data_IF_389910419982
#
_entry.id   IF_389910419982
#
_cell.length_a   1.000
_cell.length_b   1.000
_cell.length_c   1.000
_cell.angle_alpha   90.00
_cell.angle_beta   90.00
_cell.angle_gamma   90.00
#
_symmetry.space_group_name_H-M   'P 1'
#
loop_
_entity.id
_entity.type
_entity.pdbx_description
1 polymer ?
#
# COMPACT_ATOMS: atom_id res chain seq x y z
N UNK A 1 34.51 -16.55 -1.73
CA UNK A 1 33.03 -16.28 -1.12
C UNK A 1 32.61 -14.32 -1.40
N UNK A 2 33.21 -13.47 -0.92
CA UNK A 2 33.23 -12.53 -1.08
C UNK A 2 32.63 -11.33 -2.72
N UNK A 3 33.16 -12.00 -3.93
CA UNK A 3 32.59 -12.00 -4.88
C UNK A 3 31.30 -12.57 -5.19
N UNK A 4 30.82 -13.82 -4.47
CA UNK A 4 29.66 -14.02 -5.25
C UNK A 4 28.78 -13.35 -3.99
N UNK A 5 28.84 -12.74 -2.62
CA UNK A 5 28.38 -12.09 -1.83
C UNK A 5 28.17 -10.40 -2.64
N UNK A 6 29.05 -10.32 -3.59
CA UNK A 6 28.91 -9.04 -3.84
C UNK A 6 27.63 -9.51 -5.66
N UNK A 7 27.91 -10.65 -6.05
CA UNK A 7 27.22 -11.04 -7.21
C UNK A 7 25.69 -10.85 -6.63
N UNK A 8 24.98 -11.47 -5.44
CA UNK A 8 24.48 -11.77 -4.80
C UNK A 8 23.58 -10.26 -4.26
N UNK A 9 24.35 -9.76 -3.73
CA UNK A 9 23.77 -8.42 -3.30
C UNK A 9 23.43 -7.67 -4.71
N UNK A 10 23.55 -7.34 -5.49
CA UNK A 10 23.36 -6.68 -6.75
C UNK A 10 22.76 -7.12 -7.54
N UNK A 11 22.34 -8.65 -8.06
CA UNK A 11 21.22 -8.97 -8.26
C UNK A 11 19.64 -9.17 -7.52
N UNK A 12 19.98 -9.14 -6.41
CA UNK A 12 19.10 -8.78 -5.03
C UNK A 12 18.89 -7.45 -5.04
N UNK A 13 19.22 -6.48 -4.79
CA UNK A 13 18.84 -4.86 -4.87
C UNK A 13 18.05 -4.65 -6.39
N UNK A 14 18.92 -5.13 -7.74
CA UNK A 14 17.75 -5.57 -8.71
C UNK A 14 16.47 -6.07 -8.82
N UNK A 15 16.29 -7.32 -8.24
CA UNK A 15 15.10 -7.95 -7.92
C UNK A 15 14.07 -6.86 -6.86
N UNK A 16 14.88 -6.25 -6.12
CA UNK A 16 13.49 -5.79 -5.01
C UNK A 16 13.46 -4.20 -5.82
N UNK A 17 14.43 -3.71 -6.12
CA UNK A 17 13.72 -2.05 -6.93
C UNK A 17 12.49 -2.70 -8.42
N UNK A 18 12.98 -3.95 -8.89
CA UNK A 18 11.76 -4.56 -9.86
C UNK A 18 10.41 -4.68 -9.27
N UNK A 19 10.42 -5.48 -7.82
CA UNK A 19 9.64 -5.26 -7.07
C UNK A 19 9.05 -4.07 -6.24
N UNK A 20 9.76 -3.26 -5.91
CA UNK A 20 9.19 -1.77 -5.98
C UNK A 20 8.30 -1.00 -6.87
N UNK A 21 8.72 -1.29 -7.84
CA UNK A 21 8.18 -0.99 -9.72
C UNK A 21 7.10 -1.32 -10.10
N UNK A 22 6.74 -2.86 -9.65
CA UNK A 22 6.12 -3.79 -9.99
C UNK A 22 4.79 -3.36 -8.65
N UNK A 23 5.36 -3.63 -7.68
CA UNK A 23 4.22 -3.21 -6.56
C UNK A 23 3.70 -1.65 -6.61
N UNK A 24 4.51 -0.86 -6.90
CA UNK A 24 3.90 0.51 -6.32
C UNK A 24 3.81 1.56 -7.62
N UNK A 25 4.42 1.54 -9.06
CA UNK A 25 4.66 1.99 -10.03
C UNK A 25 3.88 1.69 -10.81
N UNK A 26 3.93 0.23 -11.31
CA UNK A 26 3.40 0.07 -12.55
C UNK A 26 1.66 -0.28 -12.06
N UNK A 27 1.04 0.37 -13.22
CA UNK A 27 -0.63 0.39 -13.46
C UNK A 27 -1.30 -1.04 -13.80
N UNK A 28 -0.33 -2.12 -13.85
CA UNK A 28 -1.20 -3.67 -14.40
C UNK A 28 -0.92 -4.26 -13.34
N UNK A 29 -2.28 -4.87 -12.87
CA UNK A 29 -2.64 -6.25 -11.93
C UNK A 29 -1.35 -6.53 -10.88
N UNK A 30 -1.06 -6.13 -10.15
CA UNK A 30 0.38 -5.66 -9.66
C UNK A 30 1.09 -7.35 -9.44
N UNK A 31 1.67 -7.94 -9.85
CA UNK A 31 2.28 -9.63 -10.05
C UNK A 31 3.28 -9.11 -8.41
N UNK A 32 3.63 -7.98 -7.72
CA UNK A 32 4.22 -8.51 -6.44
C UNK A 32 4.01 -9.39 -5.67
N UNK A 33 4.84 -10.86 -6.01
CA UNK A 33 4.55 -12.06 -5.04
C UNK A 33 4.77 -11.62 -3.57
N UNK A 34 5.41 -10.66 -3.01
CA UNK A 34 5.96 -10.50 -2.18
C UNK A 34 4.84 -9.29 -1.46
N UNK A 35 4.21 -8.47 -1.90
CA UNK A 35 2.87 -7.55 -1.35
C UNK A 35 2.08 -9.10 -1.48
N UNK A 36 1.29 -9.54 -2.33
CA UNK A 36 0.26 -10.79 -2.15
C UNK A 36 0.84 -11.47 -0.71
N UNK A 37 1.88 -12.10 -0.57
CA UNK A 37 2.27 -12.89 0.21
C UNK A 37 2.29 -11.97 1.86
N UNK A 38 2.45 -10.65 1.67
CA UNK A 38 2.45 -10.15 3.34
C UNK A 38 1.08 -9.83 3.37
N UNK A 39 0.13 -9.33 2.63
CA UNK A 39 -1.43 -8.51 2.68
C UNK A 39 -1.95 -9.82 2.90
N UNK A 40 -1.52 -11.54 2.31
CA UNK A 40 -2.48 -12.55 3.03
C UNK A 40 -1.78 -13.20 4.42
N UNK A 41 -0.65 -13.13 4.46
CA UNK A 41 -0.15 -13.01 5.78
C UNK A 41 -0.83 -12.61 6.77
N UNK A 42 -1.01 -10.94 6.74
CA UNK A 42 -1.73 -9.58 7.30
C UNK A 42 -3.03 -9.91 7.58
N UNK A 43 -4.11 -10.26 6.41
CA UNK A 43 -4.56 -10.86 6.93
C UNK A 43 -5.58 -11.79 7.56
N UNK A 44 -4.70 -13.01 7.19
CA UNK A 44 -4.70 -14.06 7.97
C UNK A 44 -4.09 -14.04 9.50
N UNK A 45 -3.26 -13.41 9.91
CA UNK A 45 -2.95 -12.88 11.19
C UNK A 45 -4.30 -12.32 11.57
N UNK A 46 -4.46 -11.04 11.15
CA UNK A 46 -6.14 -10.43 11.30
C UNK A 46 -7.22 -11.57 11.79
N UNK A 47 -7.65 -12.37 10.69
CA UNK A 47 -8.75 -12.97 11.08
C UNK A 47 -9.16 -14.21 12.43
N UNK A 48 -7.30 -14.14 13.37
CA UNK A 48 -7.46 -15.17 13.98
C UNK A 48 -8.37 -14.85 15.48
N UNK A 49 -8.64 -13.78 15.58
CA UNK A 49 -9.48 -13.49 16.54
C UNK A 49 -10.85 -13.09 16.32
N UNK A 50 -11.04 -13.00 15.15
CA UNK A 50 -12.54 -12.73 14.80
C UNK A 50 -13.23 -14.16 15.35
N UNK A 51 -13.08 -14.91 15.46
CA UNK A 51 -13.79 -16.49 15.98
C UNK A 51 -14.43 -15.87 17.70
N UNK A 52 -13.41 -14.77 18.42
CA UNK A 52 -14.24 -14.61 19.79
C UNK A 52 -14.73 -13.41 19.41
N UNK A 53 -14.84 -12.56 18.56
CA UNK A 53 -15.63 -11.14 18.48
C UNK A 53 -17.10 -11.54 18.37
N UNK A 54 -18.01 -10.88 18.92
CA UNK A 54 -19.45 -11.35 18.76
C UNK A 54 -20.39 -10.74 17.76
N UNK A 55 -19.85 -9.15 18.02
CA UNK A 55 -20.17 -8.06 17.13
C UNK A 55 -19.77 -8.09 15.75
N UNK A 56 -21.09 -7.79 14.54
CA UNK A 56 -20.56 -7.42 13.44
C UNK A 56 -19.69 -6.40 13.50
N UNK A 57 -19.87 -4.89 14.01
CA UNK A 57 -19.33 -3.68 14.09
C UNK A 57 -17.60 -3.98 14.91
N UNK A 58 -17.73 -4.79 15.72
CA UNK A 58 -16.25 -4.56 16.13
C UNK A 58 -15.35 -5.56 14.93
N UNK A 59 -15.65 -6.69 14.52
CA UNK A 59 -15.26 -7.74 13.59
C UNK A 59 -14.66 -6.28 12.65
N UNK A 60 -15.57 -5.31 12.29
CA UNK A 60 -15.26 -4.57 10.41
C UNK A 60 -14.76 -3.61 11.08
N UNK A 61 -14.57 -2.79 12.40
CA UNK A 61 -13.82 -2.18 13.11
C UNK A 61 -12.26 -2.98 12.59
N UNK A 62 -11.90 -4.12 13.17
CA UNK A 62 -11.07 -4.57 13.49
C UNK A 62 -10.40 -4.37 11.76
N UNK A 63 -10.93 -4.98 10.83
CA UNK A 63 -10.75 -5.34 9.73
C UNK A 63 -10.58 -4.52 9.06
N UNK A 64 -10.95 -3.51 9.28
CA UNK A 64 -10.28 -2.20 8.41
C UNK A 64 -8.90 -1.33 8.70
N UNK A 65 -8.51 -2.01 10.07
CA UNK A 65 -6.65 -1.60 10.04
C UNK A 65 -6.10 -2.46 9.26
N UNK A 66 -6.74 -4.01 8.45
CA UNK A 66 -5.81 -4.64 7.58
C UNK A 66 -5.18 -4.19 6.40
N UNK A 67 -5.69 -3.30 5.68
CA UNK A 67 -4.96 -2.74 4.09
C UNK A 67 -3.97 -1.70 4.52
N UNK A 68 -4.29 -0.46 5.61
CA UNK A 68 -2.53 0.46 5.67
C UNK A 68 -1.79 -0.73 6.36
N UNK A 69 -2.24 -1.58 7.77
CA UNK A 69 -0.91 -1.73 8.26
C UNK A 69 0.30 -3.06 6.76
N UNK A 70 -0.90 -3.51 6.23
CA UNK A 70 -0.40 -4.55 5.01
C UNK A 70 0.53 -3.93 4.18
N UNK A 71 -0.17 -2.42 4.17
CA UNK A 71 1.04 -1.01 3.11
C UNK A 71 2.71 -1.11 4.04
N UNK A 72 1.98 -0.64 5.38
CA UNK A 72 3.06 -0.58 6.29
C UNK A 72 4.17 -1.37 6.09
N UNK A 73 3.61 -2.88 6.17
CA UNK A 73 4.61 -3.94 6.56
C UNK A 73 5.08 -4.01 4.98
N UNK A 74 4.72 -3.97 3.76
CA UNK A 74 5.50 -3.98 2.58
C UNK A 74 5.87 -3.02 2.11
N UNK A 75 5.96 -1.85 2.86
CA UNK A 75 7.28 -0.77 2.93
C UNK A 75 8.33 -1.14 3.26
N UNK A 76 8.50 -2.08 5.08
CA UNK A 76 9.14 -2.10 5.94
C UNK A 76 10.03 -3.01 5.40
N UNK A 77 9.14 -4.15 4.78
CA UNK A 77 10.21 -5.40 3.73
C UNK A 77 10.93 -4.77 2.61
N UNK A 78 10.18 -4.26 2.06
CA UNK A 78 11.13 -3.86 1.08
C UNK A 78 12.51 -3.10 1.33
N UNK A 79 12.47 -1.81 2.30
CA UNK A 79 13.67 -1.27 3.02
C UNK A 79 14.48 -2.42 3.43
N UNK A 80 14.01 -3.10 4.27
CA UNK A 80 14.98 -4.27 5.03
C UNK A 80 15.67 -5.19 3.94
N UNK A 81 14.74 -5.38 2.95
CA UNK A 81 15.10 -6.16 1.81
C UNK A 81 16.39 -5.67 0.90
N UNK A 82 16.35 -4.48 0.67
CA UNK A 82 17.39 -3.26 0.59
C UNK A 82 18.56 -3.18 1.09
N UNK A 83 18.54 -2.99 2.36
CA UNK A 83 19.17 -2.65 3.86
C UNK A 83 20.35 -4.27 3.54
N UNK A 84 19.50 -5.19 3.16
CA UNK A 84 20.11 -6.55 3.20
C UNK A 84 20.57 -6.68 2.23
N UNK A 85 20.43 -6.72 0.72
CA UNK A 85 20.62 -6.61 -0.51
C UNK A 85 22.24 -5.82 -0.60
N UNK A 86 22.48 -4.43 0.08
CA UNK A 86 23.18 -3.63 -0.20
C UNK A 86 24.01 -3.60 0.90
N UNK A 87 23.98 -4.70 1.84
CA UNK A 87 24.65 -5.07 3.29
C UNK A 87 25.67 -5.78 2.48
N UNK A 88 24.83 -6.62 1.64
CA UNK A 88 25.93 -7.91 1.14
C UNK A 88 26.67 -7.59 0.03
N UNK A 89 26.47 -6.63 -0.72
CA UNK A 89 27.02 -5.55 -1.56
C UNK A 89 28.06 -5.39 -0.99
N UNK A 90 28.09 -4.57 0.37
CA UNK A 90 29.21 -3.85 1.01
C UNK A 90 30.06 -4.46 1.30
N UNK A 91 30.06 -5.75 2.46
CA UNK A 91 30.69 -6.97 2.58
C UNK A 91 31.37 -7.52 1.84
N UNK A 92 30.82 -8.05 0.18
CA UNK A 92 31.34 -8.12 -0.58
C UNK A 92 32.59 -7.32 -1.22
N UNK A 93 32.49 -6.23 -0.89
CA UNK A 93 33.70 -5.38 -1.75
C UNK A 93 34.36 -5.02 -0.81
N UNK A 94 34.26 -5.17 0.75
CA UNK A 94 35.27 -4.61 1.24
C UNK A 94 35.69 -5.68 2.63
N UNK A 95 36.68 -5.31 3.75
CA UNK A 95 37.38 -6.55 4.25
C UNK A 95 36.47 -6.18 5.72
N UNK A 96 35.31 -5.49 6.11
CA UNK A 96 34.47 -5.54 6.99
C UNK A 96 33.65 -7.01 7.73
N UNK A 97 33.62 -6.56 9.06
CA UNK A 97 33.12 -7.90 9.42
C UNK A 97 31.19 -8.18 9.14
N UNK A 98 31.04 -8.81 8.48
CA UNK A 98 29.30 -8.69 8.08
C UNK A 98 28.59 -8.09 9.25
N UNK A 99 28.66 -7.96 10.13
CA UNK A 99 28.01 -7.16 10.91
C UNK A 99 27.41 -5.66 11.16
N UNK A 100 29.12 -5.14 10.63
CA UNK A 100 29.27 -3.60 10.06
C UNK A 100 29.05 -3.35 8.90
N UNK A 101 29.21 -4.68 7.54
CA UNK A 101 29.02 -3.57 6.72
C UNK A 101 27.16 -3.73 6.35
N UNK A 102 26.27 -4.59 7.27
CA UNK A 102 25.09 -4.20 7.38
C UNK A 102 24.55 -3.73 8.49
N UNK A 103 25.19 -2.71 9.56
CA UNK A 103 25.24 -1.67 9.85
C UNK A 103 25.55 -0.23 8.95
N UNK A 104 26.82 -0.61 8.29
CA UNK A 104 27.16 0.52 7.23
C UNK A 104 25.54 0.67 6.55
N UNK A 105 25.73 -0.38 5.70
CA UNK A 105 24.20 -0.55 4.92
C UNK A 105 22.94 0.24 5.47
N UNK A 106 22.63 -0.35 6.78
CA UNK A 106 21.05 0.74 7.45
C UNK A 106 21.57 2.08 7.33
N UNK A 107 22.94 2.19 7.95
CA UNK A 107 22.60 3.58 8.82
C UNK A 107 23.16 4.70 7.17
N UNK A 108 23.58 4.22 5.89
CA UNK A 108 23.28 4.76 5.11
C UNK A 108 22.04 4.74 4.19
N UNK A 109 21.34 4.21 4.02
CA UNK A 109 19.78 3.90 3.42
C UNK A 109 19.15 4.40 4.20
N UNK A 110 19.03 4.61 5.43
CA UNK A 110 18.32 5.43 6.45
C UNK A 110 18.92 7.18 6.20
N UNK A 111 19.89 7.56 5.62
CA UNK A 111 20.83 8.48 5.40
C UNK A 111 21.15 9.26 7.07
N UNK A 112 21.97 8.29 8.13
CA UNK A 112 22.34 8.54 9.06
C UNK A 112 23.46 9.14 8.82
N UNK A 113 24.26 7.89 8.13
CA UNK A 113 25.72 8.21 7.79
C UNK A 113 26.33 8.04 8.97
N UNK A 114 26.25 7.49 9.84
CA UNK A 114 27.12 7.45 10.46
C UNK A 114 28.43 6.49 10.13
N UNK A 115 28.45 5.87 9.64
CA UNK A 115 29.93 4.56 9.82
C UNK A 115 30.46 5.35 7.79
N UNK A 116 31.65 5.81 8.22
CA UNK A 116 32.08 6.21 6.35
C UNK A 116 33.01 4.99 5.87
N UNK A 117 32.62 5.30 4.43
CA UNK A 117 33.20 4.39 3.56
C UNK A 117 34.12 3.68 3.54
N UNK A 118 34.90 2.63 3.71
CA UNK A 118 36.41 2.42 3.59
C UNK A 118 37.32 2.25 2.48
N UNK A 119 36.94 2.17 1.32
CA UNK A 119 36.97 2.09 -0.15
C UNK A 119 36.29 2.85 -0.92
N UNK A 120 36.88 2.98 -1.91
CA UNK A 120 36.18 3.52 -3.49
C UNK A 120 34.71 2.70 -3.88
N UNK A 121 35.24 2.01 -3.76
CA UNK A 121 34.23 0.93 -4.17
C UNK A 121 32.61 0.81 -2.98
N UNK A 122 32.97 0.50 -1.83
CA UNK A 122 32.07 1.44 -0.89
C UNK A 122 31.60 2.54 -0.97
N UNK A 123 32.57 3.49 -1.10
CA UNK A 123 31.72 4.96 -1.38
C UNK A 123 30.61 4.59 -2.18
N UNK A 124 30.98 4.22 -3.51
CA UNK A 124 30.02 4.55 -4.59
C UNK A 124 28.62 3.81 -4.01
N UNK A 125 28.83 2.50 -3.76
CA UNK A 125 27.70 1.92 -2.90
C UNK A 125 26.81 2.68 -1.93
N UNK A 126 27.83 3.21 -0.93
CA UNK A 126 27.16 4.11 0.19
C UNK A 126 26.56 5.35 -0.93
N UNK A 127 26.84 6.10 -1.99
CA UNK A 127 26.07 6.99 -2.89
C UNK A 127 25.00 6.42 -3.01
N UNK A 128 25.01 5.25 -3.60
CA UNK A 128 23.58 4.88 -4.53
C UNK A 128 22.70 4.43 -3.20
N UNK A 129 22.88 4.01 -2.15
CA UNK A 129 22.27 3.45 -1.05
C UNK A 129 21.49 4.81 -0.69
N UNK A 130 22.38 5.88 -0.51
CA UNK A 130 21.63 7.24 0.32
C UNK A 130 20.42 7.20 -0.81
N UNK A 131 20.90 7.26 -1.84
CA UNK A 131 19.90 7.97 -3.06
C UNK A 131 18.43 6.76 -3.20
N UNK A 132 19.08 5.91 -3.38
CA UNK A 132 17.81 4.52 -3.29
C UNK A 132 16.61 4.73 -1.89
N UNK A 133 17.43 5.20 -0.92
CA UNK A 133 16.71 5.27 0.70
C UNK A 133 15.97 6.37 0.26
N UNK A 134 16.38 7.85 -0.09
CA UNK A 134 15.56 8.69 -0.47
C UNK A 134 14.65 8.44 -1.72
N UNK A 135 14.79 8.26 -2.58
CA UNK A 135 13.84 7.25 -3.58
C UNK A 135 12.75 6.43 -3.26
N UNK A 136 13.26 5.59 -2.48
CA UNK A 136 11.88 5.03 -2.24
C UNK A 136 10.99 5.20 -1.02
N UNK A 137 11.85 6.46 -0.10
CA UNK A 137 10.70 7.19 0.53
C UNK A 137 9.69 7.87 -0.38
N UNK A 138 10.49 8.45 -1.27
CA UNK A 138 9.51 9.44 -2.38
C UNK A 138 8.14 9.07 -2.54
N UNK A 139 8.92 7.65 -3.40
CA UNK A 139 7.86 6.22 -3.75
C UNK A 139 6.87 6.22 -3.03
N UNK A 140 6.97 6.14 -1.52
CA UNK A 140 6.15 5.40 -0.69
C UNK A 140 5.13 6.71 -0.01
N UNK A 141 5.43 7.94 -0.10
CA UNK A 141 4.78 8.75 -0.11
C UNK A 141 4.07 8.91 -1.32
N UNK A 142 3.94 9.24 -2.69
CA UNK A 142 3.53 9.60 -3.44
C UNK A 142 2.12 8.24 -3.42
N UNK A 143 2.58 6.80 -3.63
CA UNK A 143 1.63 5.54 -3.18
C UNK A 143 0.58 5.74 -2.48
N UNK A 144 0.91 5.93 -1.03
CA UNK A 144 0.07 6.90 -0.41
C UNK A 144 -1.19 7.31 -0.36
N UNK A 145 -0.27 8.56 -0.93
CA UNK A 145 -1.32 9.61 -1.28
C UNK A 145 -2.33 9.22 -2.58
N UNK A 146 -1.63 8.61 -3.50
CA UNK A 146 -2.33 8.14 -4.64
C UNK A 146 -3.70 7.43 -4.19
N UNK A 147 -2.90 6.19 -3.37
CA UNK A 147 -4.50 5.30 -2.85
C UNK A 147 -5.09 6.31 -1.90
N UNK A 148 -5.32 6.89 -0.85
CA UNK A 148 -6.10 7.59 0.03
C UNK A 148 -6.61 8.33 -1.07
N UNK A 149 -6.23 9.29 -2.33
CA UNK A 149 -7.21 9.75 -3.34
C UNK A 149 -8.37 8.48 -4.13
N UNK A 150 -7.76 7.64 -4.53
CA UNK A 150 -8.48 6.71 -5.16
C UNK A 150 -9.81 6.22 -4.05
N UNK A 151 -9.08 6.42 -2.45
CA UNK A 151 -10.32 6.07 -1.81
C UNK A 151 -11.26 6.77 -1.64
N UNK A 152 -10.95 8.42 -0.96
CA UNK A 152 -11.72 8.99 -1.43
C UNK A 152 -12.61 9.56 -2.25
N UNK A 153 -11.97 9.54 -3.41
CA UNK A 153 -12.71 9.49 -4.87
C UNK A 153 -14.32 8.44 -4.78
N UNK A 154 -13.59 7.06 -4.11
CA UNK A 154 -14.55 6.13 -4.59
C UNK A 154 -16.00 6.39 -3.01
N UNK A 155 -15.32 7.17 -1.87
CA UNK A 155 -16.26 7.14 -0.74
C UNK A 155 -16.88 8.69 -1.39
N UNK A 156 -16.67 9.34 -1.62
CA UNK A 156 -17.04 10.48 -2.12
C UNK A 156 -18.71 10.79 -2.46
N UNK A 157 -18.78 9.30 -3.74
CA UNK A 157 -19.88 9.35 -4.49
C UNK A 157 -21.28 8.91 -3.80
N UNK A 158 -20.52 7.57 -2.54
CA UNK A 158 -21.04 7.16 -1.70
C UNK A 158 -21.86 7.52 -1.01
N UNK A 159 -20.69 8.51 -0.02
CA UNK A 159 -21.46 9.74 1.14
C UNK A 159 -22.43 10.71 -0.02
N UNK A 160 -22.36 11.18 -0.83
CA UNK A 160 -23.46 11.99 -1.43
C UNK A 160 -24.84 10.98 -1.69
N UNK A 161 -24.39 9.86 -2.26
CA UNK A 161 -25.88 8.84 -2.03
C UNK A 161 -26.42 8.75 -0.79
N UNK A 162 -25.65 8.68 0.21
CA UNK A 162 -26.12 8.39 1.61
C UNK A 162 -26.70 9.89 2.42
N UNK A 163 -26.61 10.87 1.91
CA UNK A 163 -27.52 12.03 2.03
C UNK A 163 -28.64 12.00 1.65
N UNK A 164 -29.14 11.46 0.19
CA UNK A 164 -30.54 11.17 -0.18
C UNK A 164 -31.15 10.16 0.25
N UNK A 165 -30.02 9.29 0.49
CA UNK A 165 -31.12 7.72 0.34
C UNK A 165 -31.20 7.21 2.14
N UNK A 166 -30.15 8.66 2.57
CA UNK A 166 -30.20 7.38 4.13
C UNK A 166 -29.13 6.47 4.17
N UNK A 167 -28.75 5.80 5.77
CA UNK A 167 -27.91 4.94 6.30
C UNK A 167 -28.73 4.17 7.23
N UNK A 168 -29.40 3.09 6.24
CA UNK A 168 -29.03 2.26 5.23
C UNK A 168 -29.99 2.78 4.05
N UNK A 169 -29.15 3.14 3.26
CA UNK A 169 -30.06 3.55 1.68
C UNK A 169 -31.35 3.00 1.80
N UNK A 170 -32.67 3.60 1.64
CA UNK A 170 -33.56 3.33 1.16
C UNK A 170 -34.35 4.10 0.28
N UNK A 171 -35.05 3.10 -0.93
CA UNK A 171 -35.42 4.23 -2.03
C UNK A 171 -37.00 4.85 -1.60
N UNK A 172 -37.52 4.65 -0.45
CA UNK A 172 -38.56 5.81 -0.14
C UNK A 172 -37.96 6.91 0.39
N UNK A 173 -36.89 6.66 0.83
CA UNK A 173 -36.25 8.08 1.54
C UNK A 173 -35.28 8.87 0.51
N UNK A 174 -35.10 8.44 -0.36
CA UNK A 174 -34.95 9.33 -1.92
C UNK A 174 -36.01 10.18 -2.22
N UNK A 175 -36.97 9.25 -2.14
CA UNK A 175 -38.02 10.21 -2.61
C UNK A 175 -38.11 11.19 -2.31
N UNK A 176 -38.71 10.56 -0.44
CA UNK A 176 -39.12 11.58 0.26
C UNK A 176 -37.97 12.78 0.37
N UNK A 177 -37.27 13.04 0.22
CA UNK A 177 -35.74 14.21 0.49
C UNK A 177 -35.68 14.92 -0.60
N UNK A 178 -35.62 13.59 -1.81
CA UNK A 178 -35.48 14.37 -3.29
C UNK A 178 -36.85 15.63 -3.23
N UNK A 179 -38.21 15.15 -3.04
CA UNK A 179 -39.28 15.60 -2.84
C UNK A 179 -39.08 16.85 -1.56
N UNK A 180 -38.64 16.72 -0.75
CA UNK A 180 -38.67 18.30 0.01
C UNK A 180 -37.36 18.78 0.03
N UNK A 181 -36.34 18.28 -0.92
CA UNK A 181 -35.44 19.33 -1.54
C UNK A 181 -35.99 20.07 -2.40
N UNK A 182 -36.80 19.66 -3.00
CA UNK A 182 -37.32 20.40 -4.79
C UNK A 182 -36.27 19.94 -5.87
N UNK A 183 -35.66 18.92 -5.98
CA UNK A 183 -34.35 18.64 -5.94
C UNK A 183 -35.68 17.25 -7.68
N UNK A 184 -34.86 17.35 -8.75
CA UNK A 184 -35.27 16.43 -9.33
C UNK A 184 -34.36 14.98 -8.82
N UNK A 185 -35.25 14.02 -8.75
CA UNK A 185 -34.52 12.60 -8.63
C UNK A 185 -33.16 12.34 -9.79
N UNK A 186 -33.02 13.00 -10.24
CA UNK A 186 -31.90 12.60 -11.76
C UNK A 186 -30.94 13.45 -11.51
N UNK A 187 -31.16 14.95 -10.65
CA UNK A 187 -29.78 15.99 -9.77
C UNK A 187 -29.41 15.07 -8.37
N UNK A 188 -30.01 13.75 -8.44
CA UNK A 188 -29.75 13.35 -6.68
C UNK A 188 -28.98 12.14 -7.07
N UNK A 189 -29.25 11.66 -8.49
CA UNK A 189 -28.56 10.25 -9.04
C UNK A 189 -28.62 10.12 -10.67
N UNK A 190 -27.64 10.73 -10.94
CA UNK A 190 -27.16 11.06 -12.22
C UNK A 190 -26.63 10.12 -12.17
N UNK A 191 -26.87 9.00 -13.93
CA UNK A 191 -26.54 7.94 -14.38
C UNK A 191 -25.30 7.79 -14.63
N UNK A 192 -24.58 9.08 -15.40
CA UNK A 192 -23.41 9.09 -15.97
C UNK A 192 -22.47 9.32 -14.48
N UNK A 193 -22.52 9.97 -13.51
CA UNK A 193 -21.77 9.73 -12.21
C UNK A 193 -21.56 8.13 -11.77
N UNK A 194 -22.84 7.70 -11.84
CA UNK A 194 -23.06 6.17 -11.60
C UNK A 194 -22.36 5.44 -12.26
N UNK A 195 -22.08 5.38 -14.00
CA UNK A 195 -21.22 4.63 -14.46
C UNK A 195 -19.65 4.65 -14.28
N UNK A 196 -19.51 6.51 -14.37
CA UNK A 196 -17.80 6.65 -14.14
C UNK A 196 -17.60 6.00 -12.72
N UNK A 197 -18.28 6.32 -11.86
CA UNK A 197 -17.93 5.64 -10.06
C UNK A 197 -17.79 4.17 -10.40
N UNK A 198 -18.37 3.38 -11.52
CA UNK A 198 -18.12 1.48 -11.29
C UNK A 198 -16.94 1.28 -12.03
N UNK A 199 -16.77 2.41 -13.81
CA UNK A 199 -15.58 2.55 -14.04
C UNK A 199 -14.32 2.68 -13.10
N UNK A 200 -14.27 4.10 -12.43
CA UNK A 200 -13.28 4.02 -11.52
C UNK A 200 -13.07 2.50 -10.48
N UNK A 201 -13.80 2.23 -9.31
CA UNK A 201 -13.71 1.28 -8.73
C UNK A 201 -13.30 0.26 -9.71
N UNK A 202 -13.66 -0.24 -10.54
CA UNK A 202 -13.22 -1.56 -11.36
C UNK A 202 -11.37 -1.18 -11.74
N UNK A 203 -11.27 -0.44 -12.51
CA UNK A 203 -9.91 0.04 -13.09
C UNK A 203 -8.98 0.21 -11.84
N UNK A 204 -9.15 0.94 -10.59
CA UNK A 204 -8.64 0.97 -9.43
C UNK A 204 -8.50 -0.73 -8.87
N UNK A 205 -9.28 -1.21 -8.20
CA UNK A 205 -9.46 -2.46 -8.27
C UNK A 205 -8.28 -3.74 -8.94
N UNK A 206 -8.44 -3.09 -10.55
CA UNK A 206 -7.45 -4.41 -11.35
C UNK A 206 -6.46 -3.54 -11.46
N UNK A 207 -5.78 -2.23 -10.97
CA UNK A 207 -4.55 -1.68 -11.06
C UNK A 207 -3.85 -1.96 -9.66
N UNK A 208 -4.65 -2.10 -8.46
CA UNK A 208 -4.22 -2.30 -7.18
C UNK A 208 -4.85 -3.04 -6.42
N UNK A 209 -4.75 -4.38 -6.33
CA UNK A 209 -5.23 -5.67 -5.26
C UNK A 209 -5.35 -4.99 -4.18
N UNK A 210 -4.66 -3.99 -3.32
CA UNK A 210 -4.71 -3.70 -1.93
C UNK A 210 -5.65 -2.91 -1.85
N UNK A 211 -5.99 -2.26 -2.51
CA UNK A 211 -7.10 -0.93 -2.84
C UNK A 211 -8.40 -1.75 -1.99
N UNK A 212 -8.60 -3.05 -2.72
CA UNK A 212 -9.78 -3.99 -2.71
C UNK A 212 -9.66 -4.18 -0.60
N UNK A 213 -8.41 -4.25 -0.12
CA UNK A 213 -8.59 -4.06 1.37
C UNK A 213 -9.51 -3.38 2.14
N UNK A 214 -9.33 -2.07 1.82
CA UNK A 214 -9.75 -0.59 2.22
C UNK A 214 -11.54 -0.53 2.19
N UNK A 215 -11.65 -1.09 3.50
CA UNK A 215 -13.05 -1.30 3.97
C UNK A 215 -14.24 0.43 3.94
N UNK A 216 -15.23 1.04 3.57
CA UNK A 216 -16.14 1.87 3.45
C UNK A 216 -15.77 2.17 5.59
N UNK A 217 -15.91 3.62 5.84
CA UNK A 217 -15.79 4.19 7.43
C UNK A 217 -17.44 3.72 7.92
N UNK A 218 -18.40 3.20 7.20
CA UNK A 218 -19.82 3.03 7.91
C UNK A 218 -19.95 1.97 7.49
N UNK A 219 -20.33 0.72 8.67
CA UNK A 219 -20.37 -0.01 8.51
C UNK A 219 -21.63 -0.76 7.89
N UNK A 220 -22.41 0.51 7.62
CA UNK A 220 -23.82 0.50 6.29
C UNK A 220 -24.30 0.60 5.33
N UNK A 221 -22.78 1.01 5.10
CA UNK A 221 -22.42 1.47 3.85
C UNK A 221 -21.60 1.01 2.68
N UNK A 222 -21.52 -0.69 2.83
CA UNK A 222 -20.60 -1.15 2.29
C UNK A 222 -20.74 -1.68 0.94
N UNK A 223 -19.89 -0.99 -0.06
CA UNK A 223 -19.89 -1.21 -1.76
C UNK A 223 -20.01 -2.67 -2.26
N UNK A 224 -19.65 -4.35 -1.11
CA UNK A 224 -19.44 -4.67 -1.86
C UNK A 224 -21.01 -5.57 -1.79
N UNK A 225 -21.60 -4.98 -1.40
CA UNK A 225 -23.29 -5.36 -0.79
C UNK A 225 -24.35 -5.11 -1.66
N UNK A 226 -23.66 -4.31 -2.48
CA UNK A 226 -24.56 -4.09 -4.14
C UNK A 226 -24.21 -4.77 -4.91
N UNK A 227 -23.81 -5.85 -5.04
CA UNK A 227 -23.62 -7.40 -5.90
C UNK A 227 -24.73 -7.97 -5.84
#
# INVERSE_FOLDING_TARGET
MRVAAFIVGTLGTVVVLAAIVDGMLITRASRSRLGRVISFVVLSLAKLPLRLMRSYAVRDRWLSGVAPVSLLLQLTMYAVLLILTLGAMIWGCTDLDWSNSFYQSGSTFTTLGIVEPVNTMSTIVTFIAAFLGLVVIAVFIGFLLGIFGMYNDRENLMARLAAVAGEPAWGPQVLARSTALGAQLSDAIDARDWLDWTIQVRTNTLINSTFGLFRSPSPHSHWVISQ
#
